data_IF_353449179031
#
_entry.id   IF_353449179031
#
_cell.length_a   1.000
_cell.length_b   1.000
_cell.length_c   1.000
_cell.angle_alpha   90.00
_cell.angle_beta   90.00
_cell.angle_gamma   90.00
#
_symmetry.space_group_name_H-M   'P 1'
#
loop_
_entity.id
_entity.type
_entity.pdbx_description
1 polymer ?
#
# COMPACT_ATOMS: atom_id res chain seq x y z
N UNK A 1 -3.14 -11.75 6.37
CA UNK A 1 -3.54 -11.29 4.94
C UNK A 1 -4.54 -11.98 4.46
N UNK A 2 -4.77 -13.61 4.76
CA UNK A 2 -6.38 -14.04 4.26
C UNK A 2 -7.43 -14.03 5.18
N UNK A 3 -6.64 -13.73 6.46
CA UNK A 3 -7.81 -13.50 7.26
C UNK A 3 -8.37 -11.69 7.44
N UNK A 4 -7.63 -10.74 6.94
CA UNK A 4 -7.85 -9.48 6.85
C UNK A 4 -8.77 -9.37 5.66
N UNK A 5 -8.33 -10.13 4.64
CA UNK A 5 -8.51 -10.60 3.08
C UNK A 5 -10.37 -10.71 3.51
N UNK A 6 -10.47 -12.25 4.37
CA UNK A 6 -11.95 -12.14 5.04
C UNK A 6 -12.69 -11.33 5.72
N UNK A 7 -12.39 -10.77 6.74
CA UNK A 7 -12.90 -9.90 7.32
C UNK A 7 -13.32 -8.65 6.66
N UNK A 8 -12.63 -8.04 5.47
CA UNK A 8 -12.73 -6.93 4.41
C UNK A 8 -13.96 -7.53 3.67
N UNK A 9 -13.76 -8.74 3.38
CA UNK A 9 -14.63 -9.36 1.77
C UNK A 9 -15.16 -8.33 0.44
N UNK A 10 -16.21 -8.29 0.68
CA UNK A 10 -16.22 -6.93 -0.99
C UNK A 10 -16.25 -5.38 -0.12
N UNK A 11 -15.71 -5.14 1.01
CA UNK A 11 -16.10 -3.93 1.54
C UNK A 11 -17.13 -3.37 2.03
N UNK A 12 -16.98 -2.79 2.85
CA UNK A 12 -19.01 -2.06 3.86
C UNK A 12 -19.46 -0.83 2.71
N UNK A 13 -20.55 -1.69 2.75
CA UNK A 13 -21.85 -0.88 1.66
C UNK A 13 -21.37 0.69 1.95
N UNK A 14 -21.40 1.19 2.91
CA UNK A 14 -21.24 2.99 2.91
C UNK A 14 -19.58 3.64 2.55
N UNK A 15 -18.97 2.35 2.48
CA UNK A 15 -17.63 2.97 1.68
C UNK A 15 -17.53 3.69 0.43
N UNK A 16 -16.84 4.34 -0.46
CA UNK A 16 -17.05 4.75 -1.73
C UNK A 16 -16.52 3.71 -2.61
N UNK A 17 -17.20 3.10 -3.94
CA UNK A 17 -17.15 2.52 -4.67
C UNK A 17 -16.14 2.18 -5.27
N UNK A 18 -15.14 3.53 -5.55
CA UNK A 18 -13.85 3.39 -6.07
C UNK A 18 -12.87 2.89 -5.01
N UNK A 19 -13.37 3.58 -3.61
CA UNK A 19 -12.13 2.68 -2.83
C UNK A 19 -12.30 1.80 -2.50
N UNK A 20 -13.69 0.99 -2.53
CA UNK A 20 -13.83 -0.63 -2.17
C UNK A 20 -13.37 -1.38 -3.61
N UNK A 21 -13.58 -0.75 -4.49
CA UNK A 21 -13.29 -1.45 -6.19
C UNK A 21 -11.38 -1.84 -6.00
N UNK A 22 -10.56 -0.97 -5.56
CA UNK A 22 -9.42 -0.47 -5.18
C UNK A 22 -8.91 -1.61 -4.06
N UNK A 23 -9.64 -1.53 -2.85
CA UNK A 23 -9.02 -2.37 -2.07
C UNK A 23 -9.53 -3.91 -1.73
N UNK A 24 -10.16 -4.16 -3.11
CA UNK A 24 -10.53 -5.92 -3.19
C UNK A 24 -9.56 -6.22 -4.23
N UNK A 25 -9.02 -4.76 -5.43
CA UNK A 25 -7.65 -5.62 -5.93
C UNK A 25 -6.89 -5.52 -5.31
N UNK A 26 -6.22 -4.74 -4.50
CA UNK A 26 -4.97 -4.68 -3.67
C UNK A 26 -5.17 -6.23 -3.53
N UNK A 27 -6.17 -6.14 -2.12
CA UNK A 27 -6.41 -7.63 -1.25
C UNK A 27 -5.88 -8.83 -2.50
N UNK A 28 -6.49 -8.93 -3.84
CA UNK A 28 -5.81 -9.79 -4.46
C UNK A 28 -4.90 -9.63 -4.98
N UNK A 29 -3.82 -8.42 -5.43
CA UNK A 29 -2.83 -8.79 -5.68
C UNK A 29 -1.60 -9.33 -4.38
N UNK A 30 -2.30 -8.55 -3.16
CA UNK A 30 -1.20 -9.04 -1.63
C UNK A 30 -1.36 -10.73 -2.01
N UNK A 31 -3.07 -11.20 -2.47
CA UNK A 31 -3.05 -12.84 -2.25
C UNK A 31 -1.90 -13.64 -3.20
N UNK A 32 -1.73 -12.91 -4.39
CA UNK A 32 -1.38 -13.41 -5.19
C UNK A 32 0.25 -13.50 -4.99
N UNK A 33 0.91 -12.27 -4.69
CA UNK A 33 1.68 -12.18 -4.32
C UNK A 33 2.70 -12.88 -3.56
N UNK A 34 2.69 -13.60 -2.40
CA UNK A 34 3.22 -14.65 -1.77
C UNK A 34 3.42 -16.29 -2.11
N UNK A 35 2.29 -17.11 -3.33
CA UNK A 35 2.43 -18.00 -4.01
C UNK A 35 3.62 -17.94 -4.76
N UNK A 36 3.52 -16.69 -5.84
CA UNK A 36 4.31 -16.86 -7.07
C UNK A 36 5.96 -16.73 -6.17
N UNK A 37 5.94 -15.67 -4.85
CA UNK A 37 7.18 -15.54 -4.51
C UNK A 37 7.86 -16.85 -3.81
N UNK A 38 6.80 -17.82 -3.31
CA UNK A 38 7.29 -18.86 -2.82
C UNK A 38 7.42 -19.65 -3.58
N UNK A 39 6.91 -19.71 -5.06
CA UNK A 39 7.23 -20.92 -6.09
C UNK A 39 8.87 -20.38 -6.86
N UNK A 40 9.03 -18.90 -6.58
CA UNK A 40 10.02 -18.46 -6.72
C UNK A 40 11.70 -18.32 -6.07
N UNK A 41 11.32 -18.54 -5.09
CA UNK A 41 11.89 -19.49 -3.86
C UNK A 41 12.12 -21.03 -4.08
N UNK A 42 11.47 -21.32 -4.10
CA UNK A 42 11.27 -23.07 -4.23
C UNK A 42 11.98 -23.19 -6.25
N UNK A 43 11.65 -22.58 -6.71
CA UNK A 43 12.68 -22.74 -8.09
C UNK A 43 14.00 -22.51 -7.70
N UNK A 44 14.54 -21.38 -6.84
CA UNK A 44 16.25 -21.30 -6.91
C UNK A 44 16.51 -22.01 -6.05
N UNK A 45 16.08 -22.71 -5.09
CA UNK A 45 16.58 -23.92 -4.00
C UNK A 45 16.50 -24.94 -4.56
N UNK A 46 16.12 -25.63 -5.95
CA UNK A 46 15.78 -26.99 -6.91
C UNK A 46 14.98 -27.38 -6.22
N UNK A 47 14.26 -27.18 -5.30
CA UNK A 47 13.36 -27.70 -4.84
C UNK A 47 11.97 -28.31 -5.80
N UNK A 48 11.70 -27.38 -6.63
CA UNK A 48 11.14 -27.35 -7.99
C UNK A 48 11.77 -27.29 -9.59
N UNK A 49 11.90 -27.66 -10.48
CA UNK A 49 12.24 -27.68 -11.57
C UNK A 49 11.06 -26.09 -12.51
N UNK A 50 11.93 -25.16 -12.45
CA UNK A 50 11.74 -24.18 -13.25
C UNK A 50 12.06 -23.20 -13.05
N UNK A 51 11.54 -22.00 -13.94
CA UNK A 51 12.46 -20.73 -14.57
C UNK A 51 12.13 -19.61 -13.21
N UNK A 52 12.79 -19.60 -12.33
CA UNK A 52 12.18 -18.67 -10.82
C UNK A 52 12.27 -16.76 -11.30
N UNK A 53 13.38 -16.57 -12.34
CA UNK A 53 13.36 -15.32 -12.50
C UNK A 53 12.00 -14.60 -13.22
N UNK A 54 11.31 -15.78 -13.68
CA UNK A 54 9.37 -15.39 -13.99
C UNK A 54 8.68 -15.03 -12.77
N UNK A 55 8.65 -15.72 -12.28
CA UNK A 55 7.93 -15.68 -11.12
C UNK A 55 8.69 -14.44 -9.84
N UNK A 56 9.93 -14.52 -9.97
CA UNK A 56 10.19 -13.14 -8.93
C UNK A 56 9.96 -11.98 -9.79
N UNK A 57 9.45 -12.13 -11.00
CA UNK A 57 9.49 -10.67 -11.82
C UNK A 57 7.81 -10.56 -11.65
N UNK A 58 6.85 -11.52 -11.71
CA UNK A 58 5.81 -11.58 -11.47
C UNK A 58 5.38 -11.04 -9.60
N UNK A 59 6.25 -11.93 -8.61
CA UNK A 59 6.03 -11.11 -7.54
C UNK A 59 6.07 -9.75 -7.33
N UNK A 60 6.98 -9.51 -7.79
CA UNK A 60 7.85 -7.92 -7.97
C UNK A 60 6.62 -6.92 -8.38
N UNK A 61 5.66 -7.92 -9.54
CA UNK A 61 4.79 -6.55 -10.69
C UNK A 61 3.80 -6.40 -9.37
N UNK A 62 3.34 -8.03 -9.01
CA UNK A 62 2.12 -7.93 -7.96
C UNK A 62 2.24 -6.97 -6.94
N UNK A 63 3.45 -6.75 -6.27
CA UNK A 63 3.78 -5.86 -4.92
C UNK A 63 3.85 -4.26 -5.83
N UNK A 64 4.17 -4.04 -6.60
CA UNK A 64 4.26 -2.91 -7.42
C UNK A 64 2.89 -2.99 -8.08
N UNK A 65 1.79 -3.22 -8.32
CA UNK A 65 0.51 -3.32 -8.37
C UNK A 65 -0.09 -3.12 -7.01
N UNK A 66 0.19 -3.80 -6.12
CA UNK A 66 -0.62 -3.53 -5.01
C UNK A 66 -0.29 -2.34 -4.53
N UNK A 67 0.79 -1.83 -4.25
CA UNK A 67 1.39 -0.48 -4.25
C UNK A 67 0.85 0.60 -4.68
N UNK A 68 0.59 0.44 -5.98
CA UNK A 68 -0.48 1.71 -6.65
C UNK A 68 -1.72 1.52 -6.37
N UNK A 69 -2.33 0.39 -6.33
CA UNK A 69 -3.67 0.07 -5.87
C UNK A 69 -4.06 1.27 -4.44
N UNK A 70 -3.04 1.08 -3.54
CA UNK A 70 -3.00 1.32 -2.03
C UNK A 70 -2.54 2.85 -2.54
N UNK A 71 -1.97 3.46 -3.28
CA UNK A 71 -1.91 4.68 -3.52
C UNK A 71 -3.07 5.44 -4.24
N UNK A 72 -3.65 5.06 -4.96
CA UNK A 72 -4.85 5.03 -5.64
C UNK A 72 -6.08 5.36 -4.60
N UNK A 73 -6.09 4.20 -3.84
CA UNK A 73 -6.99 4.57 -2.63
C UNK A 73 -6.80 5.67 -1.56
N UNK A 74 -5.37 5.55 -1.32
CA UNK A 74 -5.56 6.92 -0.46
C UNK A 74 -5.60 8.13 -0.64
N UNK A 75 -5.01 8.22 -1.95
CA UNK A 75 -5.43 9.90 -2.48
C UNK A 75 -6.95 9.60 -3.22
N UNK A 76 -7.84 8.92 -3.39
CA UNK A 76 -9.01 9.27 -3.91
C UNK A 76 -10.05 9.21 -1.72
N UNK A 77 -9.27 8.46 -0.93
CA UNK A 77 -9.64 9.31 0.27
C UNK A 77 -9.46 10.53 1.05
N UNK A 78 -8.11 11.32 0.32
CA UNK A 78 -7.74 12.58 0.36
C UNK A 78 -8.48 13.50 -0.25
N UNK A 79 -8.73 13.10 -1.22
CA UNK A 79 -9.45 14.26 -2.22
C UNK A 79 -11.47 14.08 -1.93
N UNK A 80 -11.86 13.17 -1.24
CA UNK A 80 -12.63 13.14 -0.55
C UNK A 80 -12.89 13.94 0.69
N UNK A 81 -11.84 14.05 1.81
CA UNK A 81 -12.02 14.41 3.35
C UNK A 81 -11.41 16.11 2.59
N UNK A 82 -10.60 16.47 1.81
CA UNK A 82 -10.31 17.68 1.27
C UNK A 82 -12.02 18.38 0.51
N UNK A 83 -12.25 17.75 0.31
CA UNK A 83 -14.02 18.17 -0.44
C UNK A 83 -15.30 18.32 0.90
N UNK A 84 -14.80 17.12 1.86
CA UNK A 84 -15.83 17.62 2.70
C UNK A 84 -15.34 18.74 3.60
N UNK A 85 -14.05 18.82 3.71
CA UNK A 85 -13.83 19.98 4.84
C UNK A 85 -14.34 21.14 4.14
N UNK A 86 -14.26 21.29 2.95
CA UNK A 86 -14.57 22.45 1.99
C UNK A 86 -16.15 22.95 2.07
N UNK A 87 -16.72 21.60 2.05
CA UNK A 87 -18.13 22.08 2.26
C UNK A 87 -18.44 22.03 3.59
N UNK A 88 -17.90 22.05 4.24
CA UNK A 88 -18.00 21.80 6.13
C UNK A 88 -17.71 23.27 6.58
N UNK A 89 -17.50 24.25 5.90
CA UNK A 89 -16.93 25.84 6.06
C UNK A 89 -18.80 26.61 6.39
N UNK A 90 -19.66 25.88 6.16
CA UNK A 90 -21.06 26.31 6.44
C UNK A 90 -21.57 26.19 8.13
N UNK A 91 -20.65 25.50 8.65
CA UNK A 91 -21.20 24.54 10.21
C UNK A 91 -19.80 24.27 11.03
N UNK A 92 -19.29 24.87 12.11
CA UNK A 92 -17.90 24.79 12.44
C UNK A 92 -17.91 23.27 13.06
N UNK A 93 -17.72 22.55 12.87
CA UNK A 93 -17.68 20.84 13.16
C UNK A 93 -16.99 20.99 14.82
N UNK A 94 -17.15 20.12 15.58
CA UNK A 94 -17.02 19.69 16.70
C UNK A 94 -15.35 19.29 16.61
N UNK A 95 -14.91 19.51 17.97
CA UNK A 95 -13.47 19.83 18.01
C UNK A 95 -13.15 18.29 17.56
N UNK A 96 -13.58 17.46 18.67
CA UNK A 96 -13.19 15.57 18.11
C UNK A 96 -13.33 15.35 16.80
N UNK A 97 -14.47 16.15 16.31
CA UNK A 97 -14.25 15.38 14.69
C UNK A 97 -13.70 16.06 13.13
N UNK A 98 -13.01 17.61 14.16
CA UNK A 98 -11.64 17.69 13.55
C UNK A 98 -10.60 17.03 13.56
N UNK A 99 -9.73 16.55 14.94
CA UNK A 99 -8.73 16.27 15.04
C UNK A 99 -8.98 14.54 14.41
N UNK A 100 -9.86 13.97 14.40
CA UNK A 100 -9.95 12.75 13.68
C UNK A 100 -9.72 12.70 12.34
N UNK A 101 -10.31 13.85 11.47
CA UNK A 101 -10.61 14.16 9.91
C UNK A 101 -8.59 14.66 9.52
N UNK A 102 -8.37 15.39 10.61
CA UNK A 102 -6.71 15.61 10.56
C UNK A 102 -6.18 14.35 10.61
N UNK A 103 -6.05 13.21 11.83
CA UNK A 103 -5.28 12.33 11.92
C UNK A 103 -5.32 11.70 10.66
N UNK A 104 -6.95 11.24 9.80
CA UNK A 104 -6.93 10.76 8.95
C UNK A 104 -6.53 10.96 7.61
N UNK A 105 -6.21 12.52 7.59
CA UNK A 105 -5.34 13.09 6.44
C UNK A 105 -4.35 12.81 6.21
N UNK A 106 -3.83 12.87 8.09
CA UNK A 106 -1.80 12.72 8.10
C UNK A 106 -1.70 10.92 7.28
N UNK A 107 -3.09 10.18 8.62
CA UNK A 107 -2.80 8.82 8.11
C UNK A 107 -2.46 8.30 6.79
N UNK A 108 -3.62 8.83 5.73
CA UNK A 108 -3.77 8.83 3.99
C UNK A 108 -2.36 9.69 3.30
N UNK A 109 -1.76 10.76 3.72
CA UNK A 109 -0.33 11.13 3.17
C UNK A 109 0.72 10.44 3.65
N UNK A 110 0.82 9.84 4.79
CA UNK A 110 1.72 9.27 4.82
C UNK A 110 1.87 7.84 4.18
N UNK A 111 0.50 7.40 4.25
CA UNK A 111 0.11 6.12 3.17
C UNK A 111 0.91 6.24 1.81
N UNK A 112 0.19 7.71 1.16
CA UNK A 112 0.76 7.99 -0.11
C UNK A 112 2.19 7.95 -0.12
N UNK A 113 2.66 8.50 0.88
CA UNK A 113 4.69 8.67 0.72
C UNK A 113 5.17 7.49 0.88
N UNK A 114 4.89 6.53 1.53
CA UNK A 114 5.46 4.71 1.77
C UNK A 114 5.22 4.45 0.52
N UNK A 115 3.78 4.09 0.50
CA UNK A 115 3.70 3.51 -1.00
C UNK A 115 4.58 4.05 -2.25
N UNK A 116 4.50 5.31 -2.24
CA UNK A 116 5.21 5.86 -3.55
C UNK A 116 7.31 5.69 -3.31
N UNK A 117 7.49 5.34 -2.22
CA UNK A 117 8.65 5.04 -1.97
C UNK A 117 9.06 3.64 -2.45
N UNK A 118 8.14 2.53 -2.13
CA UNK A 118 8.69 1.42 -1.75
C UNK A 118 7.97 1.27 -3.53
N UNK A 119 7.46 1.65 -3.91
CA UNK A 119 6.65 1.56 -5.61
C UNK A 119 7.98 1.95 -6.02
N UNK A 120 8.44 2.86 -5.88
CA UNK A 120 9.85 3.37 -6.48
C UNK A 120 11.14 1.78 -6.64
N UNK A 121 10.69 1.35 -5.64
CA UNK A 121 11.89 0.06 -5.21
C UNK A 121 11.44 -0.69 -5.83
N UNK A 122 10.26 -0.95 -5.94
CA UNK A 122 9.65 -2.19 -7.17
C UNK A 122 9.84 -2.07 -8.60
N UNK A 123 9.92 -1.11 -8.88
CA UNK A 123 9.85 -0.47 -10.09
C UNK A 123 11.23 -1.03 -10.38
N UNK A 124 12.40 -0.54 -9.47
CA UNK A 124 13.82 -0.50 -9.68
C UNK A 124 14.05 -1.91 -9.86
N UNK A 125 13.60 -3.12 -9.09
CA UNK A 125 13.83 -4.34 -8.98
C UNK A 125 13.44 -5.21 -10.48
N UNK A 126 11.80 -5.05 -11.06
CA UNK A 126 11.55 -5.31 -12.07
C UNK A 126 12.53 -5.59 -13.47
N UNK A 127 12.35 -6.62 -14.46
CA UNK A 127 13.65 -6.52 -15.53
C UNK A 127 13.89 -5.49 -15.89
N UNK A 128 14.98 -5.59 -16.68
CA UNK A 128 14.99 -3.71 -17.64
C UNK A 128 14.57 -3.58 -18.83
N UNK A 129 13.72 -2.46 -18.81
CA UNK A 129 13.44 -2.17 -19.96
C UNK A 129 11.51 -1.46 -19.57
N UNK A 130 11.73 -1.86 -18.17
CA UNK A 130 10.53 -0.89 -17.48
C UNK A 130 10.64 0.20 -16.79
N UNK A 131 10.31 1.06 -17.00
CA UNK A 131 10.40 2.84 -16.28
C UNK A 131 12.25 2.87 -16.00
N UNK A 132 12.06 2.90 -14.92
CA UNK A 132 13.64 2.83 -14.22
C UNK A 132 14.28 1.37 -13.84
N UNK A 133 13.34 0.34 -14.10
CA UNK A 133 14.24 -0.98 -13.43
C UNK A 133 15.72 -0.80 -14.07
N UNK A 134 16.59 -1.24 -12.91
CA UNK A 134 17.77 -1.36 -12.95
C UNK A 134 18.94 -0.22 -12.87
N UNK A 135 17.83 1.30 -12.71
CA UNK A 135 18.82 2.63 -12.92
C UNK A 135 18.92 2.90 -11.30
N UNK A 136 18.24 2.34 -10.05
CA UNK A 136 18.64 3.72 -8.82
C UNK A 136 19.99 2.53 -8.24
N UNK A 137 21.02 3.42 -7.95
CA UNK A 137 22.03 3.02 -6.83
C UNK A 137 21.36 2.45 -5.43
N UNK A 138 22.58 1.12 -5.45
CA UNK A 138 21.94 1.06 -3.94
C UNK A 138 21.35 1.57 -2.71
N UNK A 139 22.22 2.45 -2.39
CA UNK A 139 21.73 3.64 -1.13
C UNK A 139 20.62 4.34 -1.54
N UNK A 140 20.03 4.63 -2.79
CA UNK A 140 18.85 5.05 -3.06
C UNK A 140 17.49 4.16 -2.42
N UNK A 141 17.72 3.33 -3.53
CA UNK A 141 17.05 2.01 -2.56
C UNK A 141 16.82 1.27 -1.45
N UNK A 142 17.77 2.01 -0.46
CA UNK A 142 18.18 1.92 0.90
C UNK A 142 17.50 3.37 1.54
N UNK A 143 17.92 4.61 1.23
CA UNK A 143 16.81 5.49 1.85
C UNK A 143 15.51 5.58 1.56
N UNK A 144 14.82 5.10 0.37
CA UNK A 144 13.64 4.71 -0.05
C UNK A 144 12.80 3.23 1.42
N UNK A 145 13.18 2.34 0.96
CA UNK A 145 12.99 1.53 2.00
C UNK A 145 12.97 2.21 3.72
N UNK A 146 13.45 2.47 4.03
CA UNK A 146 14.29 3.32 5.18
C UNK A 146 13.10 4.15 5.46
N UNK A 147 12.61 5.16 4.51
CA UNK A 147 11.48 6.17 5.10
C UNK A 147 10.48 5.43 4.91
N UNK A 148 9.62 4.51 4.22
CA UNK A 148 8.86 3.39 4.37
C UNK A 148 8.36 2.77 5.39
N UNK A 149 9.51 1.82 6.34
CA UNK A 149 9.66 1.37 7.06
C UNK A 149 9.43 2.67 8.43
N UNK A 150 10.35 3.83 8.21
CA UNK A 150 10.20 4.64 9.69
C UNK A 150 8.74 5.00 9.77
N UNK A 151 8.23 5.26 8.49
CA UNK A 151 6.86 5.37 8.35
C UNK A 151 5.62 4.56 8.66
N UNK A 152 6.05 3.36 8.20
CA UNK A 152 5.13 1.91 8.95
C UNK A 152 5.11 1.70 10.42
N UNK A 153 6.19 2.55 11.19
CA UNK A 153 6.61 2.12 12.10
C UNK A 153 5.52 3.32 13.29
N UNK A 154 5.98 4.50 12.70
CA UNK A 154 5.29 5.58 13.18
C UNK A 154 3.53 5.34 13.41
N UNK A 155 3.35 4.45 12.11
CA UNK A 155 1.21 4.93 12.13
C UNK A 155 1.10 3.08 13.47
N UNK A 156 2.37 2.37 13.11
CA UNK A 156 2.06 0.90 14.29
C UNK A 156 2.19 1.37 15.68
N UNK A 157 2.81 2.40 15.93
CA UNK A 157 2.97 3.19 17.29
C UNK A 157 1.83 3.97 17.74
N UNK A 158 1.37 4.85 16.49
CA UNK A 158 -0.16 5.39 17.18
C UNK A 158 -1.19 4.55 16.81
N UNK A 159 -1.31 3.43 16.52
CA UNK A 159 -2.71 2.39 16.32
C UNK A 159 -2.72 1.53 17.72
N UNK A 160 -1.72 1.32 17.95
CA UNK A 160 -1.17 0.86 19.57
C UNK A 160 -1.93 1.65 20.96
N UNK A 161 -1.97 2.89 20.20
CA UNK A 161 -2.35 3.78 21.95
C UNK A 161 -3.93 4.35 21.98
N UNK A 162 -4.42 3.47 20.80
CA UNK A 162 -6.45 3.72 20.77
C UNK A 162 -7.25 2.49 21.14
N UNK A 163 -6.78 1.63 20.74
CA UNK A 163 -7.02 -0.29 21.58
C UNK A 163 -6.79 0.14 22.77
N UNK A 164 -6.79 0.72 23.83
CA UNK A 164 -6.60 0.32 25.45
C UNK A 164 -7.30 1.40 26.36
N UNK A 165 -8.96 1.63 25.86
CA UNK A 165 -9.83 2.16 25.96
C UNK A 165 -11.44 1.60 26.16
#
# INVERSE_FOLDING_TARGET
MLSHSRAYGLGPKDEDVLVRGLSVLCNVADQLYYPCEHIAWAADSGVIRGRSQRWWAASTALWGLSLLLGTLRSLRILFRLRRKLRQQQRTPPSPQSQQKVQAQVKAEVLNVVSNLADLSNAIHWLPPGFLWAGRFPPWLVGLLGTISSLIGIYQASGKGSSGAA
#
